data_IF_677593352110
#
_entry.id   IF_677593352110
#
_cell.length_a   1.000
_cell.length_b   1.000
_cell.length_c   1.000
_cell.angle_alpha   90.00
_cell.angle_beta   90.00
_cell.angle_gamma   90.00
#
_symmetry.space_group_name_H-M   'P 1'
#
loop_
_entity.id
_entity.type
_entity.pdbx_description
1 polymer ?
#
# COMPACT_ATOMS: atom_id res chain seq x y z
N UNK A 1 1.70 10.93 14.97
CA UNK A 1 0.68 11.43 15.81
C UNK A 1 0.79 10.83 17.23
N UNK A 2 1.65 9.78 17.99
CA UNK A 2 2.28 9.77 18.93
C UNK A 2 2.47 10.99 20.02
N UNK A 3 3.48 11.65 19.12
CA UNK A 3 4.09 12.79 19.43
C UNK A 3 3.15 13.99 19.19
N UNK A 4 2.87 13.91 18.32
CA UNK A 4 2.07 15.58 17.54
C UNK A 4 0.44 15.89 17.76
N UNK A 5 -0.35 14.30 18.31
CA UNK A 5 -1.88 14.51 18.94
C UNK A 5 -1.83 13.16 19.59
N UNK A 6 -1.34 13.14 21.36
CA UNK A 6 -0.99 11.88 21.94
C UNK A 6 -2.77 12.19 22.11
N UNK A 7 -3.98 12.68 22.35
CA UNK A 7 -5.28 12.19 22.76
C UNK A 7 -6.28 11.87 21.29
N UNK A 8 -5.14 11.96 19.88
CA UNK A 8 -6.29 10.93 19.30
C UNK A 8 -5.38 9.58 19.38
N UNK A 9 -4.05 9.50 19.65
CA UNK A 9 -3.15 8.26 19.52
C UNK A 9 -3.85 7.19 20.65
N UNK A 10 -4.52 8.02 21.88
CA UNK A 10 -5.13 7.22 22.78
C UNK A 10 -6.66 6.48 22.86
N UNK A 11 -7.02 7.33 22.01
CA UNK A 11 -8.58 7.13 21.26
C UNK A 11 -9.10 6.46 20.04
N UNK A 12 -8.04 6.55 18.93
CA UNK A 12 -8.22 6.00 18.10
C UNK A 12 -8.31 4.17 18.45
N UNK A 13 -9.64 3.27 17.35
CA UNK A 13 -9.22 2.14 17.42
C UNK A 13 -9.35 1.75 15.79
N UNK A 14 -8.70 0.47 15.39
CA UNK A 14 -8.60 -0.25 14.18
C UNK A 14 -9.68 -0.69 13.63
N UNK A 15 -10.26 -0.32 12.62
CA UNK A 15 -11.09 -1.46 12.40
C UNK A 15 -11.35 -1.96 10.63
N UNK A 16 -12.01 -2.69 10.43
CA UNK A 16 -11.86 -3.24 8.62
C UNK A 16 -12.29 -2.37 8.40
N UNK A 17 -11.89 -2.41 6.73
CA UNK A 17 -12.41 -1.45 6.09
C UNK A 17 -14.38 -1.73 5.60
N UNK A 18 -15.31 -1.21 5.76
CA UNK A 18 -16.45 -1.66 5.23
C UNK A 18 -16.38 -1.97 3.70
N UNK A 19 -17.38 -3.10 3.48
CA UNK A 19 -16.98 -4.21 2.27
C UNK A 19 -18.58 -4.01 2.06
N UNK A 20 -18.30 -3.37 0.47
CA UNK A 20 -19.59 -3.48 -0.75
C UNK A 20 -20.73 -4.87 -0.44
N UNK A 21 -19.55 -5.88 -0.70
CA UNK A 21 -20.17 -7.37 0.17
C UNK A 21 -19.36 -7.83 0.58
N UNK A 22 -19.56 -7.83 1.84
CA UNK A 22 -19.24 -8.64 2.99
C UNK A 22 -18.80 -10.17 3.26
N UNK A 23 -19.84 -10.72 2.07
CA UNK A 23 -19.51 -12.16 1.89
C UNK A 23 -18.60 -12.78 0.72
N UNK A 24 -17.81 -11.55 0.22
CA UNK A 24 -16.89 -11.59 -0.34
C UNK A 24 -15.67 -10.44 -0.44
N UNK A 25 -14.83 -10.63 0.81
CA UNK A 25 -14.77 -9.40 1.24
C UNK A 25 -13.63 -8.93 0.39
N UNK A 26 -12.87 -7.76 -0.19
CA UNK A 26 -11.77 -7.77 -1.53
C UNK A 26 -10.91 -6.06 -0.38
N UNK A 27 -9.25 -6.41 -0.29
CA UNK A 27 -8.69 -4.94 -0.13
C UNK A 27 -7.27 -4.73 -1.16
N UNK A 28 -6.91 -3.42 -1.07
CA UNK A 28 -6.00 -4.03 -1.92
C UNK A 28 -4.79 -4.07 -1.03
N UNK A 29 -3.56 -4.66 -1.28
CA UNK A 29 -1.87 -4.61 -0.55
C UNK A 29 -1.36 -3.57 -1.19
N UNK A 30 -1.12 -2.73 -0.42
CA UNK A 30 0.44 -1.96 -1.08
C UNK A 30 1.74 -2.10 -0.13
N UNK A 31 2.90 -2.21 -0.89
CA UNK A 31 3.78 -2.66 0.27
C UNK A 31 4.90 -1.38 -1.05
N UNK A 32 5.95 -0.80 -0.05
CA UNK A 32 7.23 0.02 -0.22
C UNK A 32 8.30 -1.28 -0.70
N UNK A 33 8.68 -1.33 -1.54
CA UNK A 33 9.94 -2.63 -1.90
C UNK A 33 11.57 -1.36 -1.63
N UNK A 34 12.32 -2.10 -0.96
CA UNK A 34 13.48 -1.52 -1.11
C UNK A 34 14.09 -2.02 -1.86
N UNK A 35 14.96 -1.46 -3.02
CA UNK A 35 15.77 -2.00 -4.09
C UNK A 35 16.90 -1.18 -4.45
N UNK A 36 17.75 -1.97 -4.72
CA UNK A 36 19.39 -1.09 -5.03
C UNK A 36 19.34 -0.99 -6.60
N UNK A 37 19.26 0.61 -7.06
CA UNK A 37 19.98 0.74 -8.49
C UNK A 37 20.40 -0.09 -9.13
N UNK A 38 20.03 -0.40 -10.18
CA UNK A 38 20.74 -1.03 -11.76
C UNK A 38 22.28 -0.74 -11.58
N UNK A 39 22.39 0.78 -11.43
CA UNK A 39 23.55 1.49 -11.78
C UNK A 39 24.84 1.51 -10.61
N UNK A 40 24.33 0.90 -9.30
CA UNK A 40 24.89 0.97 -8.41
C UNK A 40 26.47 0.46 -8.69
N UNK A 41 27.22 1.46 -8.30
CA UNK A 41 28.81 0.51 -8.07
C UNK A 41 28.99 -0.70 -7.15
N UNK A 42 28.27 -0.48 -6.25
CA UNK A 42 28.22 -1.16 -4.42
C UNK A 42 27.19 -2.37 -4.70
N UNK A 43 26.75 -2.84 -5.40
CA UNK A 43 25.63 -3.79 -5.57
C UNK A 43 25.86 -4.27 -4.15
N UNK A 44 26.88 -5.43 -4.06
CA UNK A 44 27.06 -6.22 -2.82
C UNK A 44 26.86 -5.51 -1.62
N UNK A 45 27.44 -4.78 -1.35
CA UNK A 45 27.22 -3.96 0.22
C UNK A 45 25.91 -3.44 0.21
N UNK A 46 25.58 -2.64 -0.66
CA UNK A 46 24.48 -1.70 -0.94
C UNK A 46 23.28 -3.36 -0.29
N UNK A 47 23.23 -4.74 -0.66
CA UNK A 47 22.07 -5.53 -0.62
C UNK A 47 22.36 -5.88 0.48
N UNK A 48 23.55 -6.14 0.91
CA UNK A 48 23.96 -6.96 2.29
C UNK A 48 23.65 -5.67 3.45
N UNK A 49 23.37 -4.27 3.08
CA UNK A 49 22.66 -3.40 4.13
C UNK A 49 21.13 -3.06 3.70
N UNK A 50 20.83 -3.30 3.00
CA UNK A 50 19.14 -3.51 3.04
C UNK A 50 18.72 -4.81 3.73
N UNK A 51 19.50 -5.74 3.66
CA UNK A 51 19.45 -7.29 4.34
C UNK A 51 19.55 -6.80 5.77
N UNK A 52 20.62 -6.20 6.47
CA UNK A 52 20.79 -5.60 7.54
C UNK A 52 19.91 -5.32 8.35
N UNK A 53 19.19 -3.96 7.35
CA UNK A 53 17.90 -3.29 7.87
C UNK A 53 17.03 -3.72 7.98
N UNK A 54 16.45 -4.76 7.03
CA UNK A 54 15.16 -5.91 7.25
C UNK A 54 15.04 -6.50 8.41
N UNK A 55 16.31 -6.96 9.20
CA UNK A 55 16.30 -7.86 9.92
C UNK A 55 15.94 -7.93 11.14
N UNK A 56 15.62 -6.21 11.09
CA UNK A 56 14.93 -5.97 12.80
C UNK A 56 13.57 -5.35 12.27
N UNK A 57 12.69 -6.30 12.09
CA UNK A 57 10.94 -5.64 12.11
C UNK A 57 10.32 -5.10 12.35
N UNK A 58 10.35 -5.21 14.42
CA UNK A 58 9.88 -4.07 15.30
C UNK A 58 10.62 -3.28 15.37
N UNK A 59 12.11 -2.47 15.18
CA UNK A 59 12.55 -1.57 15.50
C UNK A 59 12.44 -0.71 13.88
N UNK A 60 12.16 -1.15 13.04
CA UNK A 60 11.46 -0.56 11.71
C UNK A 60 10.05 -0.32 11.59
N UNK A 61 9.59 -0.83 12.62
CA UNK A 61 8.23 -0.62 12.83
C UNK A 61 8.20 0.60 13.54
N UNK A 62 8.68 0.67 14.36
CA UNK A 62 8.96 1.54 15.62
C UNK A 62 9.57 2.99 15.07
N UNK A 63 10.47 3.03 14.61
CA UNK A 63 10.73 4.36 13.58
C UNK A 63 10.83 4.85 12.70
N UNK A 64 10.02 3.65 11.92
CA UNK A 64 9.28 4.22 10.28
C UNK A 64 7.84 3.72 9.88
N UNK A 65 7.53 3.45 11.18
CA UNK A 65 5.61 2.86 10.75
C UNK A 65 5.90 1.38 9.51
N UNK A 66 7.03 0.91 9.13
CA UNK A 66 7.32 0.49 8.27
C UNK A 66 7.10 -1.37 8.51
N UNK A 67 6.19 -1.85 7.82
CA UNK A 67 6.28 -2.92 7.72
C UNK A 67 6.82 -3.62 6.47
N UNK A 68 8.15 -4.36 6.90
CA UNK A 68 8.69 -5.03 5.80
C UNK A 68 7.84 -6.41 4.92
N UNK A 69 8.48 -7.10 3.71
CA UNK A 69 7.63 -8.13 3.14
C UNK A 69 8.64 -9.47 3.74
N UNK A 70 9.37 -9.29 4.77
CA UNK A 70 10.05 -10.58 5.40
C UNK A 70 8.90 -12.12 5.42
N UNK A 71 9.38 -13.21 5.27
CA UNK A 71 8.98 -14.08 5.44
C UNK A 71 8.83 -14.10 7.46
N UNK A 72 7.98 -14.37 7.84
CA UNK A 72 7.45 -14.63 9.38
C UNK A 72 7.64 -13.45 10.04
N UNK A 73 7.17 -12.40 9.38
CA UNK A 73 7.19 -10.92 10.27
C UNK A 73 6.56 -10.88 10.92
N UNK A 74 5.23 -11.02 10.85
CA UNK A 74 4.19 -11.22 11.86
C UNK A 74 4.49 -12.18 13.43
N UNK A 75 5.51 -13.06 13.39
CA UNK A 75 5.73 -13.71 14.28
C UNK A 75 6.31 -13.12 15.27
N UNK A 76 6.91 -12.09 14.77
CA UNK A 76 8.30 -10.73 15.92
C UNK A 76 7.22 -10.26 17.04
N UNK A 77 7.81 -10.66 18.30
CA UNK A 77 7.57 -10.20 19.32
C UNK A 77 6.84 -8.46 18.85
N UNK A 78 8.60 -8.13 18.88
CA UNK A 78 8.13 -6.62 18.84
C UNK A 78 7.31 -5.94 17.87
N UNK A 79 7.15 -6.52 16.81
CA UNK A 79 6.00 -5.64 15.82
C UNK A 79 4.73 -6.34 16.24
N UNK A 80 4.43 -7.61 16.92
CA UNK A 80 3.20 -7.68 17.81
C UNK A 80 2.63 -6.26 18.51
N UNK A 81 3.56 -6.12 19.15
CA UNK A 81 3.59 -5.42 21.02
C UNK A 81 3.65 -3.60 19.91
N UNK A 82 4.75 -3.70 18.91
CA UNK A 82 4.30 -2.39 18.27
C UNK A 82 3.07 -1.96 17.66
N UNK A 83 2.42 -2.90 16.71
CA UNK A 83 1.27 -2.81 15.73
C UNK A 83 0.14 -2.74 16.16
N UNK A 84 -0.79 -1.92 16.36
CA UNK A 84 -2.12 -1.56 17.11
C UNK A 84 -3.01 -2.22 15.83
N UNK A 85 -3.60 -2.92 16.53
CA UNK A 85 -4.97 -3.71 15.00
C UNK A 85 -4.26 -4.60 14.45
N UNK A 86 -2.96 -5.35 14.67
CA UNK A 86 -2.26 -6.71 14.29
C UNK A 86 -3.61 -7.64 13.82
N UNK A 87 -4.44 -7.59 14.23
CA UNK A 87 -5.61 -8.84 14.21
C UNK A 87 -6.53 -8.20 12.51
N UNK A 88 -6.70 -7.01 12.60
CA UNK A 88 -7.64 -6.34 11.84
C UNK A 88 -6.49 -6.15 10.28
N UNK A 89 -5.78 -5.60 10.69
CA UNK A 89 -4.72 -5.78 9.53
C UNK A 89 -4.19 -7.50 8.69
N UNK A 90 -3.99 -8.13 9.73
CA UNK A 90 -3.92 -9.99 9.15
C UNK A 90 -5.07 -10.32 8.51
N UNK A 91 -6.75 -9.54 8.37
CA UNK A 91 -8.01 -10.11 8.27
C UNK A 91 -7.88 -9.04 6.95
N UNK A 92 -7.18 -8.03 6.57
CA UNK A 92 -7.37 -7.53 5.81
C UNK A 92 -6.32 -7.98 4.62
N UNK A 93 -4.99 -8.73 5.33
CA UNK A 93 -4.03 -8.99 4.14
C UNK A 93 -4.48 -10.68 3.81
N UNK A 94 -5.36 -11.35 4.12
CA UNK A 94 -5.64 -12.61 4.01
C UNK A 94 -6.96 -12.16 2.50
N UNK A 95 -7.96 -11.16 2.73
CA UNK A 95 -8.74 -11.20 1.65
C UNK A 95 -8.03 -10.32 0.96
N UNK A 96 -6.73 -9.62 0.93
CA UNK A 96 -5.95 -8.66 -0.15
C UNK A 96 -5.19 -9.27 -1.33
N UNK A 97 -5.26 -8.53 -2.49
CA UNK A 97 -4.51 -8.69 -3.64
C UNK A 97 -3.65 -7.28 -4.24
N UNK A 98 -2.47 -8.05 -4.49
CA UNK A 98 -1.75 -6.38 -4.85
C UNK A 98 -2.33 -5.68 -5.51
N UNK A 99 -1.72 -4.59 -5.57
CA UNK A 99 -2.12 -2.97 -6.29
C UNK A 99 -1.67 -3.58 -7.85
N UNK A 100 -2.10 -3.42 -9.23
CA UNK A 100 -1.77 -3.63 -10.23
C UNK A 100 -1.18 -2.76 -10.69
N UNK A 101 0.28 -4.02 -11.23
CA UNK A 101 1.47 -2.66 -11.76
C UNK A 101 1.28 -2.95 -13.42
N UNK A 102 2.04 -2.14 -14.02
CA UNK A 102 2.16 -2.24 -15.35
C UNK A 102 3.16 -1.35 -15.88
N UNK A 103 3.58 -1.31 -17.05
CA UNK A 103 4.44 -0.63 -17.74
C UNK A 103 4.20 0.97 -17.56
N UNK A 104 2.47 0.87 -18.30
CA UNK A 104 1.94 1.99 -18.16
C UNK A 104 1.45 2.68 -16.57
N UNK A 105 1.90 1.82 -15.62
CA UNK A 105 1.12 1.94 -14.31
C UNK A 105 0.58 3.74 -14.57
N UNK A 106 1.64 4.63 -14.22
CA UNK A 106 1.61 5.74 -14.12
C UNK A 106 0.75 6.95 -14.99
N UNK A 107 0.55 6.41 -16.29
CA UNK A 107 -0.23 6.95 -16.98
C UNK A 107 -1.58 6.62 -17.08
N UNK A 108 -1.83 5.20 -16.86
CA UNK A 108 -3.22 4.83 -16.44
C UNK A 108 -4.00 5.11 -15.05
N UNK A 109 -2.94 5.65 -14.11
CA UNK A 109 -3.10 6.15 -12.88
C UNK A 109 -3.71 7.61 -13.16
N UNK A 110 -2.82 8.73 -13.75
CA UNK A 110 -3.55 9.86 -14.42
C UNK A 110 -4.87 9.82 -15.03
N UNK A 111 -4.76 9.15 -15.95
CA UNK A 111 -5.95 9.05 -16.78
C UNK A 111 -7.18 8.78 -15.44
N UNK A 112 -7.36 8.08 -14.74
CA UNK A 112 -8.34 7.60 -13.62
C UNK A 112 -8.27 9.01 -12.80
N UNK A 113 -7.32 9.03 -12.64
CA UNK A 113 -7.53 10.85 -11.58
C UNK A 113 -8.40 11.84 -12.18
N UNK A 114 -8.25 11.97 -13.79
CA UNK A 114 -8.60 12.80 -14.06
C UNK A 114 -9.97 12.80 -14.01
N UNK A 115 -10.81 10.94 -15.08
CA UNK A 115 -12.24 10.99 -14.48
C UNK A 115 -12.45 10.93 -13.66
N UNK A 116 -12.19 10.78 -12.13
CA UNK A 116 -12.50 10.98 -10.59
C UNK A 116 -12.94 12.74 -10.72
N UNK A 117 -11.89 13.53 -11.12
CA UNK A 117 -11.91 15.27 -11.01
C UNK A 117 -12.99 15.76 -12.03
N UNK A 118 -13.12 14.79 -13.41
CA UNK A 118 -14.36 15.31 -14.28
C UNK A 118 -15.67 14.59 -13.46
N UNK A 119 -16.12 13.92 -13.04
CA UNK A 119 -17.41 12.99 -12.76
C UNK A 119 -17.20 13.89 -11.39
N UNK A 120 -16.37 14.26 -10.51
CA UNK A 120 -16.85 14.62 -8.83
C UNK A 120 -17.37 16.70 -9.36
N UNK A 121 -17.15 17.34 -10.63
CA UNK A 121 -17.54 18.42 -10.78
C UNK A 121 -19.01 18.37 -11.07
N UNK A 122 -19.25 17.70 -12.19
CA UNK A 122 -20.74 17.73 -12.60
C UNK A 122 -21.62 16.32 -13.02
N UNK A 123 -21.30 15.16 -11.84
CA UNK A 123 -22.07 13.95 -11.97
C UNK A 123 -22.04 13.20 -12.84
N UNK A 124 -21.22 13.16 -13.67
CA UNK A 124 -21.56 12.45 -15.54
C UNK A 124 -20.69 10.82 -14.90
N UNK A 125 -20.40 10.32 -14.01
CA UNK A 125 -19.50 9.06 -13.75
C UNK A 125 -19.61 8.08 -14.79
N UNK A 126 -20.48 7.79 -15.53
CA UNK A 126 -20.74 6.47 -16.48
C UNK A 126 -19.37 7.53 -17.93
N UNK A 127 -20.20 8.33 -18.48
CA UNK A 127 -19.42 9.32 -19.21
C UNK A 127 -17.97 9.59 -18.84
N UNK A 128 -17.82 9.77 -17.76
CA UNK A 128 -16.32 10.10 -17.69
C UNK A 128 -15.03 8.81 -17.07
N UNK A 129 -15.84 8.03 -17.30
CA UNK A 129 -15.41 6.60 -17.06
C UNK A 129 -15.27 5.80 -18.42
N UNK A 130 -16.18 5.26 -19.21
CA UNK A 130 -16.10 5.45 -20.40
C UNK A 130 -14.82 5.46 -21.38
N UNK A 131 -14.46 7.12 -21.08
CA UNK A 131 -13.61 8.01 -21.78
C UNK A 131 -12.43 7.33 -20.88
N UNK A 132 -12.47 7.48 -19.98
CA UNK A 132 -11.10 7.06 -19.46
C UNK A 132 -10.31 5.75 -19.71
N UNK A 133 -11.65 4.57 -20.12
CA UNK A 133 -11.51 2.90 -20.26
C UNK A 133 -10.78 3.63 -21.48
N UNK A 134 -10.95 3.90 -22.76
CA UNK A 134 -10.69 4.56 -23.97
C UNK A 134 -9.56 4.79 -23.89
N UNK A 135 -9.17 5.50 -23.09
CA UNK A 135 -7.50 6.52 -22.86
C UNK A 135 -6.75 5.47 -22.10
N UNK A 136 -7.35 4.42 -21.50
CA UNK A 136 -6.30 3.92 -20.95
C UNK A 136 -5.66 2.44 -22.16
N UNK A 137 -6.83 2.12 -22.73
CA UNK A 137 -7.03 1.07 -23.89
C UNK A 137 -5.56 1.62 -24.75
N UNK A 138 -5.75 2.64 -25.46
CA UNK A 138 -4.79 3.47 -26.15
C UNK A 138 -3.66 3.12 -25.54
N UNK A 139 -3.07 3.40 -24.53
CA UNK A 139 -1.94 3.88 -23.25
C UNK A 139 -1.17 2.43 -23.39
N UNK A 140 -2.27 1.19 -23.53
CA UNK A 140 -1.31 -0.30 -22.96
C UNK A 140 -1.38 -0.90 -24.53
N UNK A 141 -1.68 -0.16 -25.74
CA UNK A 141 -1.75 -0.75 -26.80
C UNK A 141 -0.23 0.02 -27.53
N UNK A 142 0.65 0.98 -26.82
CA UNK A 142 1.89 1.09 -27.08
C UNK A 142 2.88 0.28 -26.72
#
# INVERSE_FOLDING_TARGET
WRENAPEVYENFVVAPIPQKDPANPHTFIHTYALAVSADSKVQTEAWKFLNFLLSKPGEMYEVAGYINGRKGIFDSAELKAALRGLDVYMQSYSTGTFVWRSATWAQEGDIIKQAIEEFMQDGKVQEALDKAATEIDKVRAQ
#
